data_IF_954685970986
#
_entry.id   IF_954685970986
#
_cell.length_a   1.000
_cell.length_b   1.000
_cell.length_c   1.000
_cell.angle_alpha   90.00
_cell.angle_beta   90.00
_cell.angle_gamma   90.00
#
_symmetry.space_group_name_H-M   'P 1'
#
loop_
_entity.id
_entity.type
_entity.pdbx_description
1 polymer ?
#
# COMPACT_ATOMS: atom_id res chain seq x y z
N UNK A 1 9.15 -1.49 2.47
CA UNK A 1 8.38 -0.67 3.70
C UNK A 1 8.80 0.66 2.99
N UNK A 2 8.02 1.63 3.04
CA UNK A 2 8.40 2.80 2.54
C UNK A 2 8.00 3.52 3.81
N UNK A 3 8.30 4.59 3.60
CA UNK A 3 7.87 6.01 4.92
C UNK A 3 8.37 7.05 3.87
N UNK A 4 6.93 8.00 4.49
CA UNK A 4 7.15 9.94 4.29
C UNK A 4 8.40 10.04 4.90
N UNK A 5 9.13 11.15 3.71
CA UNK A 5 10.48 11.77 4.30
C UNK A 5 10.18 12.75 3.71
N UNK A 6 10.51 13.87 4.74
CA UNK A 6 10.27 15.20 4.21
C UNK A 6 11.55 15.59 2.80
N UNK A 7 11.33 16.15 1.80
CA UNK A 7 12.29 16.17 1.05
C UNK A 7 13.64 17.49 1.49
N UNK A 8 13.47 18.20 2.05
CA UNK A 8 13.79 19.38 2.75
C UNK A 8 14.91 19.15 3.50
N UNK A 9 14.23 18.32 4.53
CA UNK A 9 14.51 18.43 6.33
C UNK A 9 15.68 16.51 6.41
N UNK A 10 14.63 15.61 5.66
CA UNK A 10 15.15 14.38 5.54
C UNK A 10 14.64 13.56 6.83
N UNK A 11 13.85 14.47 7.65
CA UNK A 11 13.08 13.46 8.76
C UNK A 11 11.70 12.91 8.23
N UNK A 12 11.61 12.00 9.03
CA UNK A 12 9.75 11.04 8.64
C UNK A 12 8.97 12.45 9.14
N UNK A 13 7.92 12.20 7.99
CA UNK A 13 6.81 12.98 8.26
C UNK A 13 5.71 12.40 7.95
N UNK A 14 4.45 12.08 9.05
CA UNK A 14 3.30 11.96 8.45
C UNK A 14 2.90 11.76 7.04
N UNK A 15 2.26 10.30 6.57
CA UNK A 15 2.09 10.27 5.40
C UNK A 15 0.88 11.29 4.43
N UNK A 16 0.49 12.33 5.53
CA UNK A 16 -0.42 13.45 5.18
C UNK A 16 -0.33 14.75 3.98
N UNK A 17 1.18 14.49 3.61
CA UNK A 17 1.31 15.39 2.99
C UNK A 17 1.82 14.74 1.68
N UNK A 18 1.36 15.66 0.07
CA UNK A 18 1.02 14.90 -1.20
C UNK A 18 2.48 14.18 -1.86
N UNK A 19 3.71 13.91 -0.81
CA UNK A 19 4.22 12.75 -1.26
C UNK A 19 3.78 11.28 -1.62
N UNK A 20 2.01 11.37 -1.03
CA UNK A 20 0.93 9.99 -1.32
C UNK A 20 0.39 9.65 -2.93
N UNK A 21 0.91 10.87 -3.80
CA UNK A 21 0.25 10.22 -5.14
C UNK A 21 1.28 9.42 -5.68
N UNK A 22 2.27 9.60 -5.43
CA UNK A 22 3.53 8.37 -6.29
C UNK A 22 2.81 7.08 -5.48
N UNK A 23 3.43 7.36 -4.44
CA UNK A 23 3.15 5.85 -3.61
C UNK A 23 1.90 5.32 -3.89
N UNK A 24 0.46 6.35 -4.23
CA UNK A 24 -0.48 5.90 -4.48
C UNK A 24 -0.77 5.19 -5.79
N UNK A 25 -0.14 5.50 -6.70
CA UNK A 25 -0.24 4.44 -8.12
C UNK A 25 0.81 3.49 -7.71
N UNK A 26 1.65 3.06 -7.30
CA UNK A 26 2.53 2.25 -7.34
C UNK A 26 1.75 1.08 -6.11
N UNK A 27 1.49 1.98 -5.28
CA UNK A 27 0.80 0.75 -4.22
C UNK A 27 -0.45 0.08 -4.72
N UNK A 28 -1.46 0.92 -5.42
CA UNK A 28 -2.39 0.79 -6.07
C UNK A 28 -2.04 -0.31 -7.18
N UNK A 29 -1.23 -0.44 -8.36
CA UNK A 29 -0.40 -1.81 -8.96
C UNK A 29 -0.68 -2.52 -8.29
N UNK A 30 0.26 -2.63 -7.32
CA UNK A 30 1.03 -3.56 -6.04
C UNK A 30 -0.59 -4.30 -5.71
N UNK A 31 -1.06 -3.67 -5.40
CA UNK A 31 -2.79 -3.96 -4.46
C UNK A 31 -3.72 -4.70 -6.17
N UNK A 32 -3.64 -4.55 -7.33
CA UNK A 32 -4.75 -4.98 -8.08
C UNK A 32 -4.15 -6.37 -8.06
N UNK A 33 -6.04 -6.94 -8.22
CA UNK A 33 -5.45 -8.23 -8.33
C UNK A 33 -6.54 -8.54 -10.16
N UNK A 34 -6.38 -7.48 -10.90
CA UNK A 34 -6.63 -7.51 -12.59
C UNK A 34 -5.86 -8.67 -13.23
N UNK A 35 -6.34 -9.54 -14.20
CA UNK A 35 -5.54 -10.20 -14.78
C UNK A 35 -5.24 -9.59 -16.19
N UNK A 36 -5.70 -8.56 -16.40
CA UNK A 36 -6.08 -7.55 -18.00
C UNK A 36 -4.41 -7.38 -18.13
N UNK A 37 -3.99 -7.51 -19.05
CA UNK A 37 -2.53 -6.95 -19.94
C UNK A 37 -1.48 -7.94 -19.42
N UNK A 38 -1.60 -9.02 -18.37
CA UNK A 38 -0.60 -9.98 -18.27
C UNK A 38 -0.54 -10.75 -19.31
N UNK A 39 1.28 -10.93 -18.97
CA UNK A 39 1.84 -12.03 -20.03
C UNK A 39 2.22 -13.36 -19.83
N UNK A 40 1.67 -14.07 -20.50
CA UNK A 40 2.12 -15.63 -20.36
C UNK A 40 3.97 -15.83 -20.86
N UNK A 41 4.49 -16.34 -20.15
CA UNK A 41 6.26 -16.80 -20.37
C UNK A 41 6.21 -18.07 -20.79
N UNK A 42 6.19 -18.91 -21.49
CA UNK A 42 6.54 -19.99 -22.20
C UNK A 42 7.84 -20.79 -21.77
N UNK A 43 7.99 -21.72 -21.03
CA UNK A 43 9.51 -21.70 -20.50
C UNK A 43 10.01 -23.09 -21.27
N UNK A 44 10.95 -23.55 -21.46
CA UNK A 44 11.27 -24.85 -22.41
C UNK A 44 11.38 -26.20 -22.03
N UNK A 45 10.67 -26.57 -20.75
CA UNK A 45 10.74 -27.21 -20.42
C UNK A 45 9.05 -27.68 -20.33
N UNK A 46 8.46 -26.75 -21.02
CA UNK A 46 6.85 -26.71 -21.43
C UNK A 46 5.95 -26.82 -19.83
N UNK A 47 6.69 -25.77 -18.90
CA UNK A 47 5.53 -24.71 -18.34
C UNK A 47 5.07 -23.53 -18.72
N UNK A 48 4.33 -22.84 -18.53
CA UNK A 48 3.31 -21.48 -18.89
C UNK A 48 3.32 -20.61 -17.31
N UNK A 49 4.43 -19.98 -17.24
CA UNK A 49 4.21 -18.97 -16.33
C UNK A 49 3.22 -17.32 -16.79
N UNK A 50 2.89 -16.99 -15.61
CA UNK A 50 2.24 -15.53 -15.62
C UNK A 50 2.83 -14.57 -15.05
N UNK A 51 3.59 -13.45 -15.91
CA UNK A 51 4.72 -12.40 -15.08
C UNK A 51 3.26 -11.52 -14.74
N UNK A 52 3.32 -11.12 -13.76
CA UNK A 52 2.16 -10.62 -12.57
C UNK A 52 2.68 -9.08 -12.34
N UNK A 53 3.27 -8.67 -13.18
CA UNK A 53 4.41 -7.09 -13.37
C UNK A 53 3.74 -5.87 -11.81
N UNK A 54 3.85 -6.73 -11.22
CA UNK A 54 4.22 -6.02 -9.21
C UNK A 54 3.08 -6.27 -8.84
N UNK A 55 1.75 -6.80 -9.45
CA UNK A 55 0.33 -7.30 -8.97
C UNK A 55 0.30 -7.91 -7.88
N UNK A 56 -1.20 -7.75 -7.52
CA UNK A 56 -1.84 -9.32 -7.01
C UNK A 56 -1.26 -9.14 -5.26
N UNK A 57 -0.03 -8.71 -5.38
CA UNK A 57 1.07 -8.51 -3.90
C UNK A 57 -0.50 -7.88 -2.28
N UNK A 58 0.37 -8.05 -1.38
CA UNK A 58 -0.08 -8.00 -0.13
C UNK A 58 1.07 -6.59 0.43
N UNK A 59 0.20 -5.44 1.21
CA UNK A 59 1.61 -4.34 1.93
C UNK A 59 0.50 -4.62 3.15
N UNK A 60 2.00 -4.11 4.36
CA UNK A 60 1.74 -4.06 5.74
C UNK A 60 1.64 -2.39 5.63
N UNK A 61 0.92 -1.87 6.42
CA UNK A 61 0.41 -0.12 6.41
C UNK A 61 1.04 0.16 7.75
N UNK A 62 1.62 1.23 8.18
CA UNK A 62 1.65 1.68 9.57
C UNK A 62 0.91 3.41 9.00
N UNK A 63 0.55 3.93 10.28
CA UNK A 63 0.02 5.24 10.62
C UNK A 63 0.22 5.52 12.27
N UNK A 64 0.54 6.63 12.23
CA UNK A 64 0.63 7.49 13.04
C UNK A 64 -0.79 8.45 13.46
N UNK A 65 -1.29 7.70 14.63
CA UNK A 65 -2.65 9.07 14.71
C UNK A 65 -2.10 10.41 15.58
N UNK A 66 -3.32 10.98 15.80
CA UNK A 66 -3.04 12.65 16.32
C UNK A 66 -2.36 12.48 17.94
N UNK A 67 -2.57 11.21 18.14
CA UNK A 67 -2.48 11.04 19.83
C UNK A 67 -0.81 10.71 20.05
N UNK A 68 -0.33 10.08 18.76
CA UNK A 68 0.77 9.66 18.66
C UNK A 68 0.93 7.43 18.67
N UNK A 69 -0.05 7.18 18.54
CA UNK A 69 -0.42 6.46 18.52
C UNK A 69 -0.06 5.72 16.78
N UNK A 70 1.13 4.40 17.03
CA UNK A 70 1.37 3.86 15.98
C UNK A 70 0.36 2.74 15.97
N UNK A 71 -0.58 3.13 14.34
CA UNK A 71 -1.43 1.68 14.72
C UNK A 71 -0.75 0.92 12.78
N UNK A 72 -0.88 -0.27 12.81
CA UNK A 72 -0.41 -1.33 11.97
C UNK A 72 -1.22 -1.96 11.26
N UNK A 73 -1.58 -2.64 10.03
CA UNK A 73 -2.13 -3.63 9.46
C UNK A 73 -2.24 -3.79 8.46
N UNK A 74 -2.53 -5.08 7.53
CA UNK A 74 -2.43 -5.84 6.71
C UNK A 74 -3.44 -5.95 5.64
N UNK A 75 -2.71 -4.92 4.40
CA UNK A 75 -4.08 -4.86 3.36
C UNK A 75 -3.56 -5.44 1.52
N UNK A 76 -4.82 -6.10 1.49
CA UNK A 76 -4.51 -6.64 -0.18
C UNK A 76 -5.40 -6.15 -1.21
N UNK A 77 -6.01 -5.22 -1.01
CA UNK A 77 -6.84 -4.05 -1.71
C UNK A 77 -6.03 -2.45 -1.67
N UNK A 78 -6.67 -1.88 -2.76
CA UNK A 78 -6.02 -0.21 -2.78
C UNK A 78 -7.46 0.02 -1.67
N UNK A 79 -8.77 0.08 -2.10
CA UNK A 79 -9.80 -0.10 -1.08
C UNK A 79 -9.31 0.21 0.70
N UNK A 80 -8.76 -0.60 0.44
CA UNK A 80 -8.84 -1.14 1.87
C UNK A 80 -7.70 -0.14 2.81
N UNK A 81 -6.73 -0.08 1.77
CA UNK A 81 -5.50 1.07 2.37
C UNK A 81 -5.61 2.12 2.24
N UNK A 82 -6.67 3.04 1.10
CA UNK A 82 -7.23 4.36 1.39
C UNK A 82 -8.47 4.32 2.75
N UNK A 83 -8.68 3.66 3.55
CA UNK A 83 -9.98 3.34 4.63
C UNK A 83 -9.03 3.44 5.80
N UNK A 84 -7.94 2.71 5.77
CA UNK A 84 -6.90 2.48 6.73
C UNK A 84 -6.11 3.82 7.01
N UNK A 85 -5.23 4.59 5.66
CA UNK A 85 -5.03 5.70 5.94
C UNK A 85 -5.90 6.90 5.58
N UNK A 86 -7.06 7.02 5.76
CA UNK A 86 -7.98 7.96 5.94
C UNK A 86 -8.68 8.28 7.29
N UNK A 87 -8.40 7.02 7.58
CA UNK A 87 -8.72 7.07 9.46
C UNK A 87 -8.10 7.91 10.73
N UNK A 88 -7.62 8.50 10.06
CA UNK A 88 -6.94 9.37 11.40
C UNK A 88 -7.42 11.08 11.86
N UNK A 89 -8.95 10.63 12.02
CA UNK A 89 -9.79 11.69 11.68
C UNK A 89 -10.75 11.10 13.11
N UNK A 90 -11.15 9.47 12.93
CA UNK A 90 -12.23 9.14 13.31
C UNK A 90 -11.77 7.88 14.83
N UNK A 91 -11.75 9.20 15.69
CA UNK A 91 -11.85 8.44 17.50
C UNK A 91 -13.22 7.65 18.03
N UNK A 92 -12.90 6.01 17.98
CA UNK A 92 -13.64 5.35 18.60
C UNK A 92 -13.46 4.27 18.37
N UNK A 93 -12.89 2.91 18.93
CA UNK A 93 -13.24 1.48 19.33
C UNK A 93 -12.99 1.14 20.50
N UNK A 94 -13.84 0.91 21.06
CA UNK A 94 -14.28 0.03 22.18
C UNK A 94 -13.72 -1.37 22.21
N UNK A 95 -13.22 -1.57 22.80
CA UNK A 95 -12.82 -3.47 22.90
C UNK A 95 -13.95 -3.76 24.07
N UNK A 96 -14.64 -4.15 23.65
CA UNK A 96 -15.53 -5.71 24.21
C UNK A 96 -14.59 -6.72 24.13
#
# INVERSE_FOLDING_TARGET
>A
MRIAIDPDTGELIPATVPTAKAADTELANMLSKSAVGLVEVHHPDGHVSVDLQGRFMSASLARIDSDGTIEATCVESADRAAEFLSGADNTQWEVQ
#
